data_IF_904332619450
#
_entry.id   IF_904332619450
#
_cell.length_a   1.000
_cell.length_b   1.000
_cell.length_c   1.000
_cell.angle_alpha   90.00
_cell.angle_beta   90.00
_cell.angle_gamma   90.00
#
_symmetry.space_group_name_H-M   'P 1'
#
loop_
_entity.id
_entity.type
_entity.pdbx_description
1 polymer ?
#
# COMPACT_ATOMS: atom_id res chain seq x y z
N UNK A 1 28.21 11.87 20.29
CA UNK A 1 29.06 12.58 18.98
C UNK A 1 29.05 11.53 18.34
N UNK A 2 29.04 12.29 17.18
CA UNK A 2 29.07 12.57 15.67
C UNK A 2 29.14 10.75 15.02
N UNK A 3 28.40 10.32 14.34
CA UNK A 3 28.15 9.09 13.35
C UNK A 3 26.73 9.82 12.39
N UNK A 4 27.34 10.65 11.89
CA UNK A 4 26.35 10.96 10.41
C UNK A 4 26.94 10.44 9.24
N UNK A 5 26.67 9.32 9.22
CA UNK A 5 26.78 8.04 7.97
C UNK A 5 26.07 9.44 6.75
N UNK A 6 26.92 9.99 5.51
CA UNK A 6 26.15 10.09 4.64
C UNK A 6 25.57 9.14 3.43
N UNK A 7 24.10 9.27 3.39
CA UNK A 7 23.63 8.44 2.50
C UNK A 7 24.24 9.32 0.78
N UNK A 8 24.58 8.22 0.18
CA UNK A 8 24.89 8.36 -0.82
C UNK A 8 24.14 8.29 -1.45
N UNK A 9 23.63 8.64 -2.82
CA UNK A 9 22.38 9.11 -3.75
C UNK A 9 22.72 8.02 -5.14
N UNK A 10 22.63 6.64 -4.50
CA UNK A 10 22.42 5.51 -6.03
C UNK A 10 21.46 6.09 -6.88
N UNK A 11 21.60 6.62 -8.22
CA UNK A 11 20.85 7.29 -9.28
C UNK A 11 20.24 5.59 -9.63
N UNK A 12 19.04 5.58 -9.75
CA UNK A 12 18.76 4.41 -10.44
C UNK A 12 19.01 4.64 -12.01
N UNK A 13 20.15 3.63 -12.81
CA UNK A 13 20.32 4.10 -14.23
C UNK A 13 19.33 3.08 -14.51
N UNK A 14 18.06 3.69 -15.19
CA UNK A 14 17.55 3.11 -15.98
C UNK A 14 18.68 1.80 -17.21
N UNK A 15 18.39 0.90 -17.03
CA UNK A 15 18.75 -0.45 -18.34
C UNK A 15 17.98 -0.50 -19.43
N UNK A 16 18.34 0.13 -20.39
CA UNK A 16 17.39 0.45 -22.11
C UNK A 16 17.77 -1.22 -22.07
N UNK A 17 16.71 -2.00 -23.18
CA UNK A 17 17.08 -2.79 -23.89
C UNK A 17 16.32 -4.46 -23.55
N UNK A 18 15.18 -4.51 -23.67
CA UNK A 18 15.00 -5.75 -23.60
C UNK A 18 12.56 -5.76 -23.45
N UNK A 19 12.20 -6.01 -25.10
CA UNK A 19 10.53 -5.15 -24.70
C UNK A 19 10.37 -7.32 -25.05
N UNK A 20 9.41 -7.77 -24.11
CA UNK A 20 8.95 -8.81 -24.18
C UNK A 20 7.84 -9.24 -25.19
N UNK A 21 7.85 -9.82 -26.02
CA UNK A 21 7.06 -9.79 -27.06
C UNK A 21 5.22 -10.52 -26.80
N UNK A 22 4.81 -10.56 -25.28
CA UNK A 22 3.58 -10.68 -25.15
C UNK A 22 3.17 -9.13 -24.92
N UNK A 23 3.62 -8.09 -24.63
CA UNK A 23 2.90 -6.49 -24.38
C UNK A 23 2.59 -6.16 -25.92
N UNK A 24 3.09 -6.93 -26.95
CA UNK A 24 2.60 -6.11 -28.39
C UNK A 24 1.24 -6.58 -28.87
N UNK A 25 1.09 -8.27 -28.75
CA UNK A 25 -0.48 -8.96 -28.66
C UNK A 25 -1.31 -8.18 -28.06
N UNK A 26 -1.13 -7.06 -26.85
CA UNK A 26 -2.13 -6.10 -26.49
C UNK A 26 -2.51 -4.61 -26.70
N UNK A 27 -0.97 -4.31 -27.29
CA UNK A 27 -0.94 -2.81 -27.58
C UNK A 27 -1.93 -3.12 -29.01
N UNK A 28 -1.38 -3.97 -29.94
CA UNK A 28 -2.02 -4.06 -31.59
C UNK A 28 -3.77 -4.25 -31.29
N UNK A 29 -4.04 -4.84 -30.34
CA UNK A 29 -5.59 -4.32 -30.52
C UNK A 29 -6.56 -3.19 -29.10
N UNK A 30 -5.35 -2.28 -28.70
CA UNK A 30 -5.62 -1.03 -27.69
C UNK A 30 -5.09 -0.05 -29.05
N UNK A 31 -4.73 -0.45 -30.17
CA UNK A 31 -4.18 0.83 -31.44
C UNK A 31 -5.25 1.55 -31.96
N UNK A 32 -6.38 0.29 -32.37
CA UNK A 32 -8.04 0.41 -33.53
C UNK A 32 -8.55 1.18 -32.73
N UNK A 33 -8.73 1.94 -31.76
CA UNK A 33 -9.49 3.10 -31.19
C UNK A 33 -8.78 4.48 -31.55
N UNK A 34 -9.16 4.84 -32.77
CA UNK A 34 -8.94 6.03 -33.49
C UNK A 34 -9.23 7.34 -32.67
N UNK A 35 -8.07 8.00 -31.87
CA UNK A 35 -8.31 9.58 -32.01
C UNK A 35 -8.95 9.99 -30.94
N UNK A 36 -8.84 9.30 -29.72
CA UNK A 36 -8.88 10.30 -28.78
C UNK A 36 -7.80 10.78 -28.06
N UNK A 37 -7.31 11.98 -27.58
CA UNK A 37 -6.29 12.51 -26.94
C UNK A 37 -5.97 11.35 -25.16
N UNK A 38 -4.61 10.84 -25.34
CA UNK A 38 -4.67 10.20 -24.07
C UNK A 38 -5.16 11.36 -22.50
N UNK A 39 -5.77 10.01 -21.70
CA UNK A 39 -6.93 10.97 -20.84
C UNK A 39 -5.63 11.24 -19.58
N UNK A 40 -5.63 12.55 -18.94
CA UNK A 40 -5.02 13.42 -18.22
C UNK A 40 -5.81 12.80 -16.63
N UNK A 41 -4.99 12.03 -15.41
CA UNK A 41 -5.15 11.97 -14.29
C UNK A 41 -4.55 12.83 -13.95
N UNK A 42 -5.21 12.95 -12.53
CA UNK A 42 -4.32 13.91 -11.78
C UNK A 42 -5.08 13.21 -10.43
N UNK A 43 -3.57 12.86 -9.61
CA UNK A 43 -3.64 12.11 -8.44
C UNK A 43 -3.67 13.00 -7.15
N UNK A 44 -4.98 13.49 -6.43
CA UNK A 44 -4.76 14.01 -5.26
C UNK A 44 -4.43 13.63 -4.32
N UNK A 45 -3.38 13.48 -3.01
CA UNK A 45 -3.09 13.06 -1.94
C UNK A 45 -2.96 14.17 -0.94
N UNK A 46 -2.79 14.08 0.13
CA UNK A 46 -2.84 14.83 1.60
C UNK A 46 -1.47 15.48 1.65
N UNK A 47 -0.65 14.11 1.81
CA UNK A 47 0.60 14.70 2.11
C UNK A 47 1.55 13.53 1.19
N UNK A 48 3.00 13.66 1.24
CA UNK A 48 4.15 12.79 0.48
C UNK A 48 5.28 13.21 1.86
N UNK A 49 5.35 12.93 2.57
CA UNK A 49 5.72 13.41 3.89
C UNK A 49 6.21 12.27 4.31
N UNK A 50 5.89 10.98 4.61
CA UNK A 50 6.29 9.51 5.09
C UNK A 50 5.68 8.82 4.25
N UNK A 51 6.32 7.26 3.59
CA UNK A 51 5.80 6.90 3.12
C UNK A 51 5.06 5.68 3.88
N UNK A 52 3.78 5.37 3.73
CA UNK A 52 2.96 4.52 4.22
C UNK A 52 2.37 3.48 2.78
N UNK A 53 1.27 2.65 3.27
CA UNK A 53 1.00 1.58 1.70
C UNK A 53 0.13 2.63 1.13
N UNK A 54 -0.33 3.86 1.31
CA UNK A 54 -1.94 4.25 0.44
C UNK A 54 -0.39 5.63 -0.35
N UNK A 55 0.56 6.00 0.03
CA UNK A 55 1.93 6.69 -0.49
C UNK A 55 2.10 5.36 -1.67
N UNK A 56 2.97 4.86 -1.18
CA UNK A 56 3.82 3.78 -1.77
C UNK A 56 3.01 3.19 -3.13
N UNK A 57 1.62 3.30 -3.06
CA UNK A 57 0.88 2.43 -3.75
C UNK A 57 0.45 3.73 -5.04
N UNK A 58 0.19 4.77 -4.68
CA UNK A 58 0.26 6.09 -5.56
C UNK A 58 1.00 6.40 -6.30
N UNK A 59 2.80 5.60 -5.90
CA UNK A 59 3.71 5.92 -6.50
C UNK A 59 4.17 5.39 -7.14
N UNK A 60 3.65 3.80 -7.12
CA UNK A 60 4.08 2.65 -7.75
C UNK A 60 2.94 2.93 -9.33
N UNK A 61 1.70 3.08 -8.93
CA UNK A 61 0.39 3.34 -9.71
C UNK A 61 1.35 4.34 -10.73
N UNK A 62 2.09 5.80 -10.39
CA UNK A 62 2.20 6.80 -11.23
C UNK A 62 3.60 6.28 -12.51
N UNK A 63 4.06 5.47 -11.85
CA UNK A 63 5.67 4.86 -12.00
C UNK A 63 5.23 3.77 -13.11
N UNK A 64 4.37 3.01 -13.10
CA UNK A 64 4.11 1.64 -13.91
C UNK A 64 2.82 2.14 -14.84
N UNK A 65 2.64 3.72 -14.72
CA UNK A 65 1.01 3.79 -15.21
C UNK A 65 2.09 3.81 -17.31
N UNK A 66 1.64 3.04 -18.12
CA UNK A 66 1.57 3.88 -19.23
C UNK A 66 1.91 5.36 -19.82
N UNK A 67 3.18 5.78 -20.04
CA UNK A 67 2.40 6.93 -20.60
C UNK A 67 1.95 7.47 -21.59
N UNK A 68 1.93 6.26 -22.57
CA UNK A 68 1.06 6.58 -23.89
C UNK A 68 0.04 6.25 -23.82
N UNK A 69 -0.78 5.78 -22.63
CA UNK A 69 -1.96 5.45 -22.59
C UNK A 69 -2.84 6.63 -21.26
N UNK A 70 -2.03 7.08 -20.79
CA UNK A 70 -2.71 7.64 -19.48
C UNK A 70 -1.28 8.83 -19.22
N UNK A 71 -1.62 9.99 -19.32
CA UNK A 71 -0.97 11.78 -19.02
C UNK A 71 -1.29 11.72 -17.32
N UNK A 72 -0.62 11.05 -16.26
CA UNK A 72 -0.54 11.67 -15.00
C UNK A 72 0.30 12.59 -14.35
N UNK A 73 0.02 13.23 -13.45
CA UNK A 73 0.16 14.11 -12.88
C UNK A 73 -0.23 14.12 -10.75
N UNK A 74 0.54 14.89 -10.07
CA UNK A 74 0.30 14.78 -9.02
C UNK A 74 -0.24 15.81 -8.04
N UNK A 75 -1.33 15.87 -7.28
CA UNK A 75 -1.24 17.25 -6.52
C UNK A 75 -1.18 16.83 -5.14
N UNK A 76 -0.09 17.66 -4.24
CA UNK A 76 -0.91 17.33 -3.01
C UNK A 76 0.05 18.79 -2.06
N UNK A 77 -0.52 18.90 -0.51
CA UNK A 77 -0.37 20.02 0.18
C UNK A 77 1.07 20.08 1.16
N UNK A 78 1.55 18.78 1.12
CA UNK A 78 2.96 18.69 1.96
C UNK A 78 3.79 17.31 1.30
N UNK A 79 4.51 18.00 1.18
CA UNK A 79 6.01 16.90 0.03
C UNK A 79 7.66 16.94 0.76
N UNK A 80 8.23 15.89 0.86
CA UNK A 80 9.32 15.92 1.58
C UNK A 80 10.34 16.01 0.13
N UNK A 81 10.90 17.26 -0.27
CA UNK A 81 12.07 17.16 -1.24
C UNK A 81 12.37 15.81 -1.93
N UNK A 82 13.11 15.05 -0.77
CA UNK A 82 13.88 14.39 -1.43
C UNK A 82 12.64 12.89 -2.07
N UNK A 83 11.20 12.75 -2.14
CA UNK A 83 10.12 11.98 -2.34
C UNK A 83 10.17 12.92 -3.82
N UNK A 84 9.80 14.04 -3.94
CA UNK A 84 9.58 14.91 -4.85
C UNK A 84 10.50 14.68 -6.22
N UNK A 85 11.83 14.87 -5.79
CA UNK A 85 12.77 14.34 -6.96
C UNK A 85 12.48 13.15 -7.30
N UNK A 86 12.42 12.23 -6.66
CA UNK A 86 12.38 10.78 -7.05
C UNK A 86 11.10 10.66 -7.74
N UNK A 87 9.94 11.19 -7.94
CA UNK A 87 8.88 11.64 -9.22
C UNK A 87 9.01 11.54 -10.51
N UNK A 88 8.63 11.49 -11.16
CA UNK A 88 9.07 11.47 -13.12
C UNK A 88 7.93 11.97 -13.63
N UNK A 89 6.94 12.19 -13.18
CA UNK A 89 5.92 13.05 -13.33
C UNK A 89 5.66 14.81 -12.69
N UNK A 90 4.91 15.53 -12.96
CA UNK A 90 4.61 17.27 -12.86
C UNK A 90 3.97 16.97 -11.33
N UNK A 91 4.67 17.38 -10.09
CA UNK A 91 4.18 17.67 -9.24
C UNK A 91 3.52 18.99 -8.59
N UNK A 92 2.47 19.34 -8.56
CA UNK A 92 1.56 20.23 -7.98
C UNK A 92 1.63 20.61 -6.66
N UNK A 93 2.55 21.62 -5.68
CA UNK A 93 2.18 21.76 -4.34
C UNK A 93 0.94 23.05 -4.18
N UNK A 94 0.56 22.46 -3.10
CA UNK A 94 -0.37 23.58 -3.12
C UNK A 94 -0.52 23.60 -1.32
N UNK A 95 0.40 24.61 -0.94
CA UNK A 95 0.86 24.60 1.03
C UNK A 95 -0.38 25.54 1.88
N UNK A 96 -1.08 24.56 2.51
CA UNK A 96 -1.97 25.10 3.75
C UNK A 96 -1.78 24.55 4.81
N UNK A 97 -1.82 25.28 5.28
CA UNK A 97 -1.88 24.32 7.16
C UNK A 97 -3.22 24.01 7.54
N UNK A 98 -4.38 24.39 7.20
CA UNK A 98 -5.98 23.94 7.88
C UNK A 98 -7.14 24.01 6.61
N UNK A 99 -7.64 23.40 6.87
CA UNK A 99 -9.05 23.41 5.56
C UNK A 99 -9.99 24.65 5.80
N UNK A 100 -9.68 25.24 7.24
CA UNK A 100 -10.60 26.16 7.30
C UNK A 100 -10.05 28.15 6.93
N UNK A 101 -9.02 27.46 6.67
CA UNK A 101 -8.50 29.24 6.31
C UNK A 101 -8.64 29.60 5.34
N UNK A 102 -8.44 31.09 5.10
CA UNK A 102 -7.98 31.56 3.69
C UNK A 102 -7.29 31.55 2.53
N UNK A 103 -6.27 30.46 3.16
CA UNK A 103 -5.21 29.29 2.37
C UNK A 103 -6.23 28.48 1.54
N UNK A 104 -7.18 28.08 1.84
CA UNK A 104 -7.89 26.87 1.30
C UNK A 104 -8.63 27.29 0.18
N UNK A 105 -9.19 28.97 0.40
CA UNK A 105 -9.78 28.73 -0.97
C UNK A 105 -8.59 29.39 -1.88
N UNK A 106 -7.58 30.00 -1.81
CA UNK A 106 -6.67 30.31 -2.42
C UNK A 106 -6.19 28.68 -3.22
N UNK A 107 -5.94 27.64 -2.53
CA UNK A 107 -5.63 26.38 -2.66
C UNK A 107 -6.50 25.73 -4.06
N UNK A 108 -7.86 26.04 -3.03
CA UNK A 108 -8.90 25.81 -3.83
C UNK A 108 -9.30 26.15 -5.41
N UNK A 109 -8.74 27.63 -5.59
CA UNK A 109 -8.60 28.77 -7.10
C UNK A 109 -7.63 27.97 -7.54
N UNK A 110 -6.40 27.63 -7.23
CA UNK A 110 -4.94 26.80 -7.69
C UNK A 110 -5.34 26.00 -8.36
N UNK A 111 -6.12 24.81 -7.79
CA UNK A 111 -6.46 23.64 -7.93
C UNK A 111 -7.52 23.72 -9.06
N UNK A 112 -8.42 24.32 -9.27
CA UNK A 112 -9.48 25.00 -10.02
C UNK A 112 -9.08 25.35 -11.70
N UNK A 113 -7.93 26.45 -11.40
CA UNK A 113 -7.17 26.90 -12.13
C UNK A 113 -6.18 25.94 -13.08
N UNK A 114 -5.70 24.85 -12.37
CA UNK A 114 -4.97 23.79 -12.75
C UNK A 114 -5.60 22.64 -13.34
N UNK A 115 -6.63 22.39 -12.99
CA UNK A 115 -7.89 21.04 -13.55
C UNK A 115 -7.97 21.60 -14.96
N UNK A 116 -8.37 22.81 -15.28
CA UNK A 116 -8.69 23.83 -16.47
C UNK A 116 -7.68 23.99 -17.64
N UNK A 117 -6.83 24.65 -17.12
CA UNK A 117 -5.12 24.74 -18.12
C UNK A 117 -4.88 23.55 -18.33
N UNK A 118 -4.60 22.68 -17.67
CA UNK A 118 -3.86 20.96 -17.98
C UNK A 118 -4.88 20.73 -18.82
N UNK A 119 -6.32 20.79 -19.11
CA UNK A 119 -7.62 19.76 -19.15
C UNK A 119 -7.09 18.27 -18.46
N UNK A 120 -7.45 17.95 -17.37
CA UNK A 120 -7.15 17.07 -16.44
C UNK A 120 -9.18 16.41 -16.52
N UNK A 121 -8.95 15.57 -16.74
CA UNK A 121 -10.34 14.65 -17.36
C UNK A 121 -11.04 13.90 -15.78
N UNK A 122 -9.33 13.49 -14.96
CA UNK A 122 -10.36 12.22 -14.05
C UNK A 122 -9.31 13.04 -12.90
N UNK A 123 -10.01 13.48 -11.95
CA UNK A 123 -9.19 13.91 -10.59
C UNK A 123 -9.61 12.73 -9.46
N UNK A 124 -8.17 11.62 -8.98
CA UNK A 124 -8.68 10.54 -8.40
C UNK A 124 -7.58 11.66 -7.08
N UNK A 125 -8.90 10.73 -5.52
CA UNK A 125 -8.33 11.42 -4.67
C UNK A 125 -8.17 9.97 -3.85
N UNK A 126 -7.16 10.83 -2.83
CA UNK A 126 -6.36 9.93 -1.80
C UNK A 126 -6.42 10.76 -0.53
N UNK A 127 -7.17 9.44 0.42
CA UNK A 127 -7.09 9.98 2.67
C UNK A 127 -8.18 11.12 1.89
N UNK A 128 -8.69 11.03 3.38
CA UNK A 128 -9.77 12.13 3.89
C UNK A 128 -9.43 13.75 3.34
N UNK A 129 -8.91 14.42 3.67
CA UNK A 129 -8.81 16.06 2.78
C UNK A 129 -8.99 15.84 1.70
N UNK A 130 -7.92 15.19 0.86
CA UNK A 130 -8.50 14.75 -0.82
C UNK A 130 -9.99 14.76 -0.95
N UNK A 131 -10.22 13.43 -0.30
CA UNK A 131 -11.48 13.00 -0.94
C UNK A 131 -12.61 14.48 -0.30
N UNK A 132 -12.90 14.98 0.57
CA UNK A 132 -13.58 16.07 0.88
C UNK A 132 -13.90 16.89 0.07
N UNK A 133 -12.89 17.83 0.27
CA UNK A 133 -12.08 19.29 -0.09
C UNK A 133 -12.09 19.18 -1.43
N UNK A 134 -11.05 18.40 -2.09
CA UNK A 134 -9.83 18.35 -3.48
C UNK A 134 -11.57 17.73 -4.20
N UNK A 135 -12.13 16.81 -3.68
CA UNK A 135 -13.59 16.16 -4.79
C UNK A 135 -14.57 17.12 -4.89
N UNK A 136 -14.65 18.13 -4.06
CA UNK A 136 -15.52 18.52 -3.71
C UNK A 136 -14.85 20.19 -5.47
N UNK A 137 -13.80 20.47 -5.32
CA UNK A 137 -13.18 21.24 -6.00
C UNK A 137 -13.01 20.62 -7.62
N UNK A 138 -12.57 19.53 -7.82
CA UNK A 138 -12.65 18.54 -8.76
C UNK A 138 -14.30 18.33 -9.67
N UNK A 139 -15.27 18.30 -9.04
CA UNK A 139 -16.42 18.65 -9.41
C UNK A 139 -16.79 19.95 -10.28
N UNK A 140 -16.36 20.48 -9.18
CA UNK A 140 -16.79 22.71 -9.67
C UNK A 140 -15.62 22.79 -10.19
N UNK A 141 -14.97 21.90 -11.03
CA UNK A 141 -13.97 22.48 -12.00
C UNK A 141 -14.53 21.70 -13.54
N UNK A 142 -15.05 20.63 -13.55
CA UNK A 142 -15.89 19.85 -14.36
C UNK A 142 -15.32 18.35 -14.86
N UNK A 143 -14.07 18.14 -13.80
CA UNK A 143 -13.75 16.91 -13.75
C UNK A 143 -14.54 15.54 -13.25
N UNK A 144 -13.69 14.54 -13.80
CA UNK A 144 -14.89 13.64 -13.57
C UNK A 144 -14.20 13.04 -11.90
N UNK A 145 -14.64 13.06 -10.90
CA UNK A 145 -13.85 12.56 -9.68
C UNK A 145 -14.20 10.87 -8.93
N UNK A 146 -12.84 10.71 -9.11
CA UNK A 146 -12.93 8.86 -8.61
C UNK A 146 -12.31 8.92 -7.26
N UNK A 147 -13.22 8.49 -6.53
CA UNK A 147 -12.61 8.52 -4.64
C UNK A 147 -12.14 7.56 -4.30
N UNK A 148 -10.59 7.19 -3.73
CA UNK A 148 -10.10 6.24 -3.68
C UNK A 148 -10.09 6.25 -1.87
N UNK A 149 -10.79 4.47 -1.49
CA UNK A 149 -11.24 3.84 -0.61
C UNK A 149 -10.08 2.95 -0.56
N UNK A 150 -9.12 2.98 1.07
CA UNK A 150 -7.88 2.38 1.22
C UNK A 150 -7.81 1.47 2.66
N UNK A 151 -8.85 1.98 3.30
CA UNK A 151 -9.11 1.57 4.60
C UNK A 151 -10.55 1.37 5.18
N UNK A 152 -10.52 0.83 6.21
CA UNK A 152 -11.57 0.82 6.51
C UNK A 152 -12.66 1.58 7.51
N UNK A 153 -12.11 3.02 7.28
CA UNK A 153 -12.52 4.29 8.11
C UNK A 153 -12.22 4.62 9.02
N UNK A 154 -11.20 4.00 9.77
CA UNK A 154 -10.67 3.68 11.54
C UNK A 154 -10.15 5.23 11.78
N UNK A 155 -9.88 5.95 11.18
CA UNK A 155 -9.30 7.34 11.22
C UNK A 155 -10.57 8.45 11.51
N UNK A 156 -11.77 8.30 10.79
CA UNK A 156 -12.93 8.88 10.19
C UNK A 156 -13.04 9.48 11.56
N UNK A 157 -14.03 10.88 11.37
CA UNK A 157 -13.93 11.55 12.67
C UNK A 157 -15.60 11.54 12.35
N UNK A 158 -16.32 11.04 13.40
CA UNK A 158 -18.19 11.29 13.33
C UNK A 158 -18.46 12.76 12.62
N UNK A 159 -17.68 13.63 12.88
CA UNK A 159 -18.44 15.58 12.39
C UNK A 159 -18.23 15.62 10.88
N UNK A 160 -17.50 14.68 10.70
CA UNK A 160 -16.61 14.54 8.97
C UNK A 160 -17.97 13.55 8.25
N UNK A 161 -19.14 12.57 8.42
CA UNK A 161 -19.97 12.26 8.41
C UNK A 161 -20.88 13.04 7.23
N UNK A 162 -21.49 14.11 7.23
CA UNK A 162 -22.24 14.21 6.44
C UNK A 162 -21.34 14.69 5.01
N UNK A 163 -20.09 15.85 5.27
CA UNK A 163 -19.25 15.90 4.48
C UNK A 163 -19.09 14.58 3.33
N UNK A 164 -18.65 13.85 4.03
CA UNK A 164 -18.75 12.30 3.03
C UNK A 164 -19.73 11.91 2.15
N UNK A 165 -20.76 12.39 3.43
CA UNK A 165 -22.14 11.60 2.27
C UNK A 165 -22.17 13.06 1.10
N UNK A 166 -22.14 14.10 1.44
CA UNK A 166 -22.20 15.10 -0.13
C UNK A 166 -20.98 14.61 -1.35
N UNK A 167 -19.51 14.63 -0.54
CA UNK A 167 -18.83 13.97 -1.92
C UNK A 167 -19.34 12.36 -2.06
N UNK A 168 -19.63 11.27 -1.80
CA UNK A 168 -19.95 10.27 -2.22
C UNK A 168 -21.31 10.54 -2.78
N UNK A 169 -22.01 11.13 -2.87
CA UNK A 169 -23.05 11.33 -3.82
C UNK A 169 -22.50 12.50 -5.36
N UNK A 170 -21.69 12.82 -4.86
CA UNK A 170 -20.68 14.16 -6.09
C UNK A 170 -19.36 13.16 -6.82
N UNK A 171 -18.86 11.71 -6.51
CA UNK A 171 -18.45 11.13 -6.87
C UNK A 171 -19.14 10.26 -8.08
N UNK A 172 -18.01 10.58 -9.46
CA UNK A 172 -18.36 9.80 -10.46
C UNK A 172 -18.36 7.81 -10.54
N UNK A 173 -17.08 8.04 -9.45
CA UNK A 173 -16.87 6.17 -9.05
C UNK A 173 -16.17 6.38 -8.02
N UNK A 174 -16.27 5.99 -6.86
CA UNK A 174 -15.73 5.27 -5.48
C UNK A 174 -14.64 3.87 -6.17
N UNK A 175 -13.58 3.93 -5.96
CA UNK A 175 -12.64 2.63 -5.84
C UNK A 175 -12.53 1.98 -4.16
N UNK A 176 -12.79 0.93 -4.18
CA UNK A 176 -12.02 0.40 -2.81
C UNK A 176 -11.00 -0.74 -3.47
N UNK A 177 -10.38 -0.87 -2.45
CA UNK A 177 -8.97 -1.33 -2.63
C UNK A 177 -9.42 -3.09 -2.40
N UNK A 178 -10.45 -3.51 -1.61
CA UNK A 178 -10.80 -4.93 -1.76
C UNK A 178 -12.39 -4.95 -1.45
N UNK A 179 -13.00 -6.25 -1.70
CA UNK A 179 -14.50 -6.52 -1.61
C UNK A 179 -15.09 -6.03 -0.08
N UNK A 180 -13.93 -5.83 0.94
CA UNK A 180 -14.51 -5.94 1.95
C UNK A 180 -14.67 -4.30 2.18
N UNK A 181 -13.51 -3.67 1.48
CA UNK A 181 -13.34 -2.65 1.55
C UNK A 181 -15.20 -1.93 1.15
N UNK A 182 -15.17 -2.59 -0.15
CA UNK A 182 -16.26 -2.10 -0.58
C UNK A 182 -17.87 -2.33 -0.28
N UNK A 183 -17.73 -3.45 0.39
CA UNK A 183 -18.78 -3.66 1.68
C UNK A 183 -18.77 -2.55 2.72
N UNK A 184 -17.93 -2.37 3.21
CA UNK A 184 -18.02 -0.89 4.33
C UNK A 184 -18.47 0.21 3.80
N UNK A 185 -17.70 0.48 2.49
CA UNK A 185 -18.59 1.50 2.07
C UNK A 185 -20.27 1.60 1.34
N UNK A 186 -20.51 0.57 1.50
CA UNK A 186 -22.10 0.42 1.18
C UNK A 186 -23.32 0.17 2.33
N UNK A 187 -22.19 -0.90 3.56
CA UNK A 187 -22.99 -0.59 4.85
C UNK A 187 -23.08 0.82 5.61
N UNK A 188 -21.43 1.20 5.46
CA UNK A 188 -21.16 2.21 6.61
C UNK A 188 -21.35 3.62 5.76
N UNK A 189 -21.15 3.60 4.81
CA UNK A 189 -20.89 5.36 3.56
C UNK A 189 -22.30 5.41 3.09
N UNK A 190 -23.18 4.35 2.84
CA UNK A 190 -24.25 4.48 2.26
C UNK A 190 -24.49 4.93 0.75
N UNK A 191 -22.52 4.49 0.08
CA UNK A 191 -22.68 4.26 -1.38
C UNK A 191 -23.20 3.53 -2.25
N UNK A 192 -24.29 3.45 -3.23
CA UNK A 192 -24.54 3.10 -4.24
C UNK A 192 -24.12 2.18 -4.99
N UNK A 193 -24.00 0.71 -4.51
CA UNK A 193 -23.15 -0.14 -5.04
C UNK A 193 -22.68 -0.54 -6.69
N UNK A 194 -22.81 0.26 -7.45
CA UNK A 194 -23.39 0.36 -8.82
C UNK A 194 -21.97 1.51 -8.92
N UNK A 195 -21.82 2.40 -8.10
CA UNK A 195 -20.50 3.50 -7.69
C UNK A 195 -19.20 3.15 -8.11
N UNK A 196 -19.18 1.87 -6.86
CA UNK A 196 -18.17 1.13 -6.56
C UNK A 196 -17.18 0.13 -7.60
N UNK A 197 -16.13 0.27 -7.80
CA UNK A 197 -15.39 -0.56 -8.63
C UNK A 197 -14.42 -0.64 -7.48
N UNK A 198 -14.06 -1.97 -7.23
CA UNK A 198 -12.48 -3.39 -7.26
C UNK A 198 -11.59 -2.96 -7.58
N UNK A 199 -10.61 -2.53 -7.15
CA UNK A 199 -8.93 -2.42 -7.81
C UNK A 199 -8.04 -3.15 -6.79
N UNK A 200 -7.97 -4.30 -6.91
CA UNK A 200 -6.76 -4.72 -5.55
C UNK A 200 -5.62 -4.08 -5.73
N UNK A 201 -4.46 -3.99 -4.90
CA UNK A 201 -3.20 -3.75 -4.66
C UNK A 201 -2.30 -4.12 -5.68
N UNK A 202 -1.61 -3.69 -6.23
CA UNK A 202 -0.52 -5.00 -7.09
C UNK A 202 0.80 -4.48 -6.54
N UNK A 203 1.20 -5.80 -6.59
CA UNK A 203 2.95 -5.94 -5.78
C UNK A 203 4.17 -6.34 -7.10
N UNK A 204 4.53 -5.19 -7.45
CA UNK A 204 6.06 -5.05 -8.77
C UNK A 204 7.05 -6.39 -8.42
N UNK A 205 6.67 -7.05 -9.28
CA UNK A 205 7.03 -8.60 -9.23
C UNK A 205 8.76 -8.06 -9.94
N UNK A 206 8.55 -7.51 -11.27
CA UNK A 206 10.04 -7.16 -11.65
C UNK A 206 11.23 -6.53 -10.57
N UNK A 207 10.67 -5.98 -9.72
CA UNK A 207 11.15 -5.65 -8.54
C UNK A 207 11.65 -7.03 -6.80
N UNK A 208 10.69 -7.68 -7.10
CA UNK A 208 10.78 -8.82 -6.69
C UNK A 208 12.06 -10.12 -6.89
N UNK A 209 11.77 -10.05 -8.38
CA UNK A 209 12.65 -11.19 -9.07
C UNK A 209 13.84 -10.51 -9.43
N UNK A 210 13.65 -9.36 -9.21
CA UNK A 210 15.49 -8.83 -9.21
C UNK A 210 16.09 -9.16 -8.52
N UNK A 211 18.14 -9.19 -8.92
CA UNK A 211 18.75 -10.29 -7.74
C UNK A 211 18.65 -9.22 -6.63
N UNK A 212 18.98 -9.60 -5.82
CA UNK A 212 19.17 -8.61 -4.80
C UNK A 212 21.01 -7.80 -4.63
N UNK A 213 21.19 -7.19 -3.92
CA UNK A 213 22.89 -6.75 -3.77
C UNK A 213 22.94 -7.70 -3.29
N UNK A 214 24.33 -8.30 -4.21
CA UNK A 214 25.35 -8.79 -4.43
C UNK A 214 26.04 -9.03 -3.19
N UNK A 215 25.97 -8.50 -1.88
CA UNK A 215 25.85 -8.76 -0.77
C UNK A 215 24.76 -8.58 0.26
N UNK A 216 24.18 -9.27 0.89
CA UNK A 216 23.04 -9.10 1.93
C UNK A 216 23.32 -8.15 2.74
N UNK A 217 22.84 -6.57 2.68
CA UNK A 217 22.71 -5.76 3.74
C UNK A 217 22.63 -6.34 5.13
N UNK A 218 21.87 -7.25 5.56
CA UNK A 218 22.01 -7.59 6.95
C UNK A 218 23.02 -9.05 7.38
N UNK A 219 24.00 -9.45 6.66
CA UNK A 219 24.84 -10.24 6.59
C UNK A 219 25.53 -10.46 7.96
N UNK A 220 26.09 -9.15 8.89
CA UNK A 220 26.78 -8.50 9.58
C UNK A 220 25.72 -8.17 10.99
N UNK A 221 24.21 -8.39 10.52
CA UNK A 221 23.19 -8.11 11.71
C UNK A 221 23.40 -8.92 13.22
N UNK A 222 23.30 -8.44 14.40
CA UNK A 222 23.47 -9.54 15.23
C UNK A 222 22.25 -10.72 15.96
N UNK A 223 21.58 -10.45 14.24
CA UNK A 223 20.48 -11.70 14.24
C UNK A 223 20.52 -12.60 13.28
N UNK A 224 21.73 -12.44 12.73
CA UNK A 224 22.18 -13.01 10.91
C UNK A 224 22.33 -14.78 11.71
N UNK A 225 22.71 -15.43 12.23
CA UNK A 225 22.45 -16.51 12.92
C UNK A 225 21.29 -17.15 13.52
N UNK A 226 20.51 -16.30 13.74
CA UNK A 226 18.78 -17.16 13.83
C UNK A 226 18.54 -18.44 13.01
N UNK A 227 18.00 -19.28 14.01
CA UNK A 227 17.61 -20.49 13.74
C UNK A 227 16.18 -20.45 12.59
N UNK A 228 15.42 -19.17 12.96
CA UNK A 228 13.77 -18.64 11.88
C UNK A 228 13.97 -17.08 11.92
N UNK A 229 13.90 -16.55 10.90
CA UNK A 229 13.21 -15.45 10.80
C UNK A 229 11.98 -14.85 10.70
N UNK A 230 11.35 -14.49 11.61
CA UNK A 230 9.77 -13.84 11.09
C UNK A 230 9.90 -12.51 11.05
N UNK A 231 9.72 -12.10 10.28
CA UNK A 231 9.60 -10.88 9.67
C UNK A 231 7.81 -10.22 9.26
N UNK A 232 7.61 -8.87 9.94
CA UNK A 232 6.67 -8.02 9.86
C UNK A 232 7.04 -6.65 9.21
N UNK A 233 5.99 -6.69 8.45
CA UNK A 233 6.60 -5.10 7.55
C UNK A 233 5.66 -4.30 8.05
N UNK A 234 5.58 -3.20 8.55
CA UNK A 234 4.84 -2.36 8.87
C UNK A 234 5.13 -1.18 10.08
N UNK A 235 5.06 0.10 9.74
CA UNK A 235 4.71 1.12 10.70
C UNK A 235 4.32 1.04 12.29
N UNK A 236 4.92 1.30 13.24
CA UNK A 236 4.61 0.99 14.70
C UNK A 236 3.36 1.72 15.12
N UNK A 237 2.46 1.23 14.86
CA UNK A 237 1.05 1.94 15.47
C UNK A 237 0.01 0.66 16.05
N UNK A 238 -0.79 1.19 16.69
CA UNK A 238 -1.51 0.56 17.91
C UNK A 238 -2.81 -0.69 16.19
N UNK A 239 -2.64 0.44 15.41
CA UNK A 239 -3.71 -0.73 14.36
C UNK A 239 -3.21 -1.85 13.77
N UNK A 240 -1.82 -1.78 13.96
CA UNK A 240 -1.03 -2.74 13.32
C UNK A 240 -0.20 -4.05 14.31
N UNK A 241 -0.92 -3.93 15.30
CA UNK A 241 -0.87 -5.18 16.89
C UNK A 241 0.30 -5.59 17.07
N UNK A 242 0.95 -4.34 16.69
CA UNK A 242 2.66 -5.27 17.36
C UNK A 242 2.85 -5.78 18.53
N UNK A 243 1.77 -5.05 19.86
CA UNK A 243 1.81 -5.60 20.70
C UNK A 243 1.12 -7.05 20.92
N UNK A 244 0.37 -7.55 19.93
CA UNK A 244 -0.06 -8.92 19.63
C UNK A 244 1.31 -10.26 19.11
N UNK A 245 2.01 -9.24 18.07
CA UNK A 245 3.20 -9.73 17.62
C UNK A 245 4.34 -9.95 18.81
N UNK A 246 4.49 -8.99 19.56
CA UNK A 246 5.43 -9.63 20.79
C UNK A 246 4.94 -10.45 21.48
N UNK A 247 3.33 -10.50 21.99
CA UNK A 247 3.11 -11.84 23.12
C UNK A 247 3.62 -13.19 21.96
N UNK A 248 3.10 -12.96 20.82
CA UNK A 248 3.15 -14.40 20.05
C UNK A 248 4.56 -14.52 19.86
N UNK A 249 5.53 -13.63 19.26
CA UNK A 249 7.22 -13.78 19.63
C UNK A 249 7.50 -14.49 20.95
N UNK A 250 6.85 -13.76 22.55
CA UNK A 250 7.46 -14.60 23.99
C UNK A 250 6.67 -16.26 23.41
N UNK A 251 5.71 -16.36 23.53
CA UNK A 251 5.44 -17.64 23.10
C UNK A 251 6.16 -18.74 22.03
N UNK A 252 6.62 -18.38 20.85
CA UNK A 252 7.51 -18.76 20.18
C UNK A 252 8.35 -19.12 20.49
N UNK A 253 9.22 -18.14 21.04
CA UNK A 253 10.86 -18.29 21.48
C UNK A 253 10.82 -18.85 22.36
N UNK A 254 9.85 -19.10 23.81
CA UNK A 254 9.95 -20.15 24.40
C UNK A 254 10.05 -21.91 24.11
N UNK A 255 9.64 -22.19 23.19
CA UNK A 255 9.43 -23.36 22.09
C UNK A 255 11.27 -23.51 21.56
N UNK A 256 11.24 -22.13 20.51
CA UNK A 256 12.30 -21.95 19.67
C UNK A 256 13.33 -20.63 19.98
N UNK A 257 14.10 -21.01 20.84
CA UNK A 257 14.61 -19.96 21.42
C UNK A 257 15.65 -19.19 20.73
N UNK A 258 16.12 -19.49 19.57
CA UNK A 258 16.80 -18.87 18.50
C UNK A 258 16.02 -18.12 17.21
N UNK A 259 14.64 -18.34 17.46
CA UNK A 259 13.85 -17.52 16.46
C UNK A 259 13.89 -15.99 16.52
N UNK A 260 14.07 -15.06 15.74
CA UNK A 260 14.01 -13.74 15.81
C UNK A 260 12.86 -13.07 14.90
N UNK A 261 11.98 -12.15 15.83
CA UNK A 261 11.43 -11.10 14.67
C UNK A 261 11.10 -10.30 14.62
N UNK A 262 11.56 -9.73 13.39
CA UNK A 262 11.94 -8.61 12.63
C UNK A 262 11.07 -7.45 12.65
N UNK A 263 10.76 -6.69 13.29
CA UNK A 263 9.64 -5.75 12.69
C UNK A 263 10.24 -4.35 11.55
N UNK A 264 9.78 -4.19 10.54
CA UNK A 264 10.85 -3.20 9.47
C UNK A 264 9.48 -2.29 9.44
N UNK A 265 9.19 -0.95 9.65
CA UNK A 265 8.67 -0.14 9.84
C UNK A 265 8.85 1.59 10.79
N UNK A 266 8.51 2.39 10.55
CA UNK A 266 8.81 3.70 11.30
C UNK A 266 8.27 3.63 12.83
N UNK A 267 8.66 4.16 13.52
CA UNK A 267 8.21 4.13 15.28
C UNK A 267 6.91 5.22 14.84
N UNK A 268 6.23 4.76 14.41
CA UNK A 268 5.22 6.34 14.15
C UNK A 268 4.47 6.83 15.12
N UNK A 269 3.62 5.75 15.98
CA UNK A 269 3.05 6.38 17.09
C UNK A 269 3.76 6.36 18.86
N UNK A 270 4.63 7.46 18.77
CA UNK A 270 5.88 7.61 19.83
C UNK A 270 4.99 7.23 21.23
N UNK A 271 4.33 7.41 21.97
CA UNK A 271 3.76 6.50 22.99
C UNK A 271 3.31 5.06 23.00
N UNK A 272 3.19 4.81 21.63
CA UNK A 272 2.98 2.53 21.40
C UNK A 272 3.89 2.79 21.17
N UNK A 273 5.24 2.98 20.35
CA UNK A 273 6.48 2.64 20.38
C UNK A 273 7.07 2.40 21.66
N UNK A 274 7.14 3.52 22.54
CA UNK A 274 7.36 3.48 23.93
C UNK A 274 7.13 2.39 25.14
N UNK A 275 5.47 2.09 24.86
CA UNK A 275 5.04 1.04 25.11
C UNK A 275 5.59 -0.36 24.64
N UNK A 276 5.79 -0.58 23.36
CA UNK A 276 6.30 -1.82 22.77
C UNK A 276 7.87 -2.14 23.31
N UNK A 277 8.74 -1.35 23.43
CA UNK A 277 9.60 -1.09 23.62
C UNK A 277 9.94 -1.70 24.93
N UNK A 278 9.37 -1.05 26.01
CA UNK A 278 8.80 -1.59 27.76
C UNK A 278 8.40 -3.08 27.58
N UNK A 279 7.79 -3.58 27.02
CA UNK A 279 7.11 -4.79 26.47
C UNK A 279 8.22 -5.80 26.23
N UNK A 280 8.41 -5.61 25.11
CA UNK A 280 9.93 -6.34 24.74
C UNK A 280 10.79 -6.77 26.04
N UNK A 281 11.67 -5.14 26.16
CA UNK A 281 12.24 -5.76 27.96
C UNK A 281 11.78 -6.56 28.88
N UNK A 282 10.24 -6.21 29.40
CA UNK A 282 10.08 -6.96 30.62
C UNK A 282 9.42 -8.28 30.39
N UNK A 283 9.42 -8.74 29.22
CA UNK A 283 9.54 -9.88 28.53
C UNK A 283 10.59 -10.58 28.29
N UNK A 284 11.92 -10.14 28.19
CA UNK A 284 13.16 -10.40 28.36
C UNK A 284 13.13 -10.83 26.53
N UNK A 285 12.69 -10.22 25.85
CA UNK A 285 13.07 -10.59 24.39
C UNK A 285 13.92 -9.77 23.32
N UNK A 286 14.53 -9.11 24.26
CA UNK A 286 15.75 -7.78 23.67
C UNK A 286 16.21 -8.83 22.48
N UNK A 287 17.20 -9.80 22.25
CA UNK A 287 17.93 -10.67 21.30
C UNK A 287 16.48 -11.07 20.43
N UNK A 288 15.54 -11.30 20.73
CA UNK A 288 14.35 -11.96 19.83
C UNK A 288 13.68 -11.09 19.01
N UNK A 289 13.51 -10.15 19.67
CA UNK A 289 12.59 -8.86 19.08
C UNK A 289 13.12 -7.39 18.39
N UNK A 290 13.50 -7.26 17.03
CA UNK A 290 13.93 -6.42 16.88
C UNK A 290 13.27 -5.19 16.32
N UNK A 291 13.24 -4.22 16.77
CA UNK A 291 12.59 -3.28 15.68
C UNK A 291 13.83 -1.80 15.20
N UNK A 292 13.79 -2.49 13.47
CA UNK A 292 14.67 -1.73 12.55
C UNK A 292 14.42 -0.82 12.28
N UNK A 293 13.01 0.16 12.79
CA UNK A 293 12.95 1.65 11.65
C UNK A 293 12.49 1.34 10.80
N UNK A 294 12.50 2.74 10.37
CA UNK A 294 12.09 2.66 8.44
C UNK A 294 12.90 1.74 7.41
N UNK A 295 12.47 0.90 6.83
CA UNK A 295 13.47 -0.11 6.04
C UNK A 295 12.94 0.34 5.01
N UNK A 296 13.61 0.80 3.60
CA UNK A 296 13.63 1.76 2.78
C UNK A 296 13.03 0.16 1.36
N UNK A 297 13.81 -1.10 1.09
CA UNK A 297 13.03 -1.72 0.79
C UNK A 297 13.22 -2.88 1.23
N UNK A 298 11.69 -4.01 1.76
CA UNK A 298 11.84 -4.89 2.40
C UNK A 298 11.83 -6.14 2.24
N UNK A 299 12.29 -5.58 0.86
CA UNK A 299 11.94 -7.55 -0.29
C UNK A 299 13.45 -7.91 0.44
N UNK A 300 14.62 -7.98 0.88
CA UNK A 300 15.67 -8.36 1.01
C UNK A 300 15.31 -9.33 2.32
N UNK A 301 15.11 -8.43 3.26
CA UNK A 301 14.39 -9.41 4.59
C UNK A 301 13.32 -9.80 4.47
N UNK A 302 12.41 -9.97 3.64
CA UNK A 302 11.47 -10.72 3.20
C UNK A 302 11.77 -12.54 2.60
N UNK A 303 12.79 -11.71 1.68
CA UNK A 303 13.68 -13.10 0.84
C UNK A 303 14.73 -14.14 2.16
N UNK A 304 14.82 -13.49 3.03
CA UNK A 304 15.36 -14.19 4.51
C UNK A 304 14.44 -14.90 5.27
N UNK A 305 13.33 -14.35 5.19
CA UNK A 305 12.64 -14.60 5.71
C UNK A 305 12.01 -16.25 6.36
N UNK A 306 11.50 -17.30 7.39
CA UNK A 306 11.03 -18.74 7.27
C UNK A 306 9.70 -17.94 7.71
N UNK A 307 9.05 -17.06 8.00
CA UNK A 307 7.92 -16.44 8.13
C UNK A 307 7.75 -15.16 8.05
N UNK A 308 6.21 -15.11 7.82
CA UNK A 308 6.09 -13.60 7.67
C UNK A 308 4.44 -13.74 8.73
N UNK A 309 4.23 -12.42 9.70
CA UNK A 309 3.85 -12.15 10.61
C UNK A 309 3.01 -11.11 10.63
N UNK A 310 1.80 -10.70 10.62
CA UNK A 310 0.96 -9.41 10.68
C UNK A 310 -0.28 -9.82 11.24
N UNK A 311 -0.13 -8.74 12.35
CA UNK A 311 -1.57 -9.33 13.62
C UNK A 311 -2.52 -7.99 13.72
N UNK A 312 -2.25 -7.73 12.07
CA UNK A 312 -3.44 -6.10 12.25
C UNK A 312 -4.57 -6.40 13.07
N UNK A 313 -5.11 -5.19 13.53
CA UNK A 313 -6.82 -4.97 13.72
C UNK A 313 -7.40 -4.95 12.77
N UNK A 314 -7.11 -4.19 11.84
CA UNK A 314 -7.59 -3.75 10.47
C UNK A 314 -6.98 -3.81 9.61
N UNK A 315 -7.55 -3.39 8.18
CA UNK A 315 -6.43 -3.58 7.06
C UNK A 315 -7.81 -2.91 5.84
N UNK A 316 -7.08 -2.13 5.14
CA UNK A 316 -7.67 -2.21 3.58
C UNK A 316 -7.47 -3.49 2.85
N UNK A 317 -5.88 -3.71 2.16
CA UNK A 317 -5.44 -4.91 2.14
C UNK A 317 -4.42 -4.33 1.98
N UNK A 318 -3.90 -5.22 2.49
CA UNK A 318 -2.25 -5.11 3.17
C UNK A 318 -1.22 -5.62 2.08
N UNK A 319 -0.55 -4.69 1.49
CA UNK A 319 0.78 -4.03 0.26
C UNK A 319 2.02 -5.16 0.93
N UNK A 320 2.40 -5.23 2.35
CA UNK A 320 3.08 -6.11 2.93
C UNK A 320 3.06 -7.51 2.80
N UNK A 321 1.65 -8.02 2.65
CA UNK A 321 1.12 -9.65 2.52
C UNK A 321 1.32 -9.88 1.42
N UNK A 322 0.95 -8.99 0.11
CA UNK A 322 1.16 -9.39 -1.08
C UNK A 322 3.10 -9.19 -1.23
N UNK A 323 3.67 -8.39 -0.90
CA UNK A 323 5.08 -8.36 -1.07
C UNK A 323 5.51 -9.84 -0.58
N UNK A 324 5.73 -10.27 1.15
CA UNK A 324 5.81 -11.75 1.42
C UNK A 324 5.20 -12.82 0.40
N UNK A 325 3.91 -12.37 0.16
CA UNK A 325 3.66 -13.55 -0.87
C UNK A 325 4.31 -13.85 -2.22
N UNK A 326 4.79 -12.46 -2.89
CA UNK A 326 5.24 -12.52 -3.88
C UNK A 326 6.58 -13.22 -3.57
N UNK A 327 7.49 -12.71 -2.59
CA UNK A 327 8.29 -13.44 -2.09
C UNK A 327 8.74 -15.08 -1.81
N UNK A 328 7.55 -15.32 -1.82
CA UNK A 328 6.92 -16.77 -1.63
C UNK A 328 7.46 -17.50 -0.19
N UNK A 329 6.84 -16.33 0.72
CA UNK A 329 6.93 -16.39 2.60
C UNK A 329 6.34 -16.61 2.76
N UNK A 330 5.79 -18.58 3.49
CA UNK A 330 4.57 -18.79 4.30
C UNK A 330 4.10 -17.27 4.94
N UNK A 331 2.81 -17.18 4.77
CA UNK A 331 2.50 -15.70 5.99
C UNK A 331 1.33 -16.25 7.10
N UNK A 332 1.58 -15.80 8.21
CA UNK A 332 0.21 -15.59 9.55
C UNK A 332 -0.29 -14.42 9.64
N UNK A 333 -1.31 -13.84 9.28
CA UNK A 333 -1.92 -12.68 9.24
C UNK A 333 -3.01 -13.04 9.92
N UNK A 334 -4.07 -11.56 10.88
CA UNK A 334 -5.36 -11.30 11.00
C UNK A 334 -6.18 -11.87 9.94
N UNK A 335 -7.35 -12.33 10.27
CA UNK A 335 -8.75 -12.21 9.23
C UNK A 335 -9.17 -10.88 9.27
N UNK A 336 -8.46 -9.67 8.63
CA UNK A 336 -9.01 -8.56 8.57
C UNK A 336 -8.95 -7.73 7.17
N UNK A 337 -10.01 -6.88 7.02
CA UNK A 337 -10.08 -6.03 5.88
C UNK A 337 -10.13 -6.97 4.79
N UNK A 338 -9.20 -6.78 3.39
CA UNK A 338 -9.05 -7.79 2.48
C UNK A 338 -7.95 -8.88 2.08
N UNK A 339 -7.42 -9.37 3.58
CA UNK A 339 -6.64 -10.28 3.68
C UNK A 339 -7.20 -11.52 3.81
N UNK A 340 -8.88 -11.89 3.88
CA UNK A 340 -9.12 -13.09 3.31
C UNK A 340 -9.20 -13.48 1.92
N UNK A 341 -9.36 -11.99 1.17
CA UNK A 341 -9.66 -12.42 -0.17
C UNK A 341 -7.86 -12.74 -0.90
N UNK A 342 -6.84 -11.99 -0.14
CA UNK A 342 -5.80 -12.71 -0.34
C UNK A 342 -5.11 -14.07 0.23
N UNK A 343 -5.77 -14.99 0.74
CA UNK A 343 -5.11 -15.50 1.57
C UNK A 343 -6.41 -16.76 1.50
N UNK A 344 -6.00 -17.94 1.28
CA UNK A 344 -6.97 -19.41 1.35
C UNK A 344 -5.61 -19.89 2.11
N UNK A 345 -7.28 -20.57 3.56
CA UNK A 345 -6.56 -20.98 4.58
C UNK A 345 -5.58 -22.48 4.60
N UNK A 346 -4.76 -22.40 5.04
CA UNK A 346 -3.89 -23.66 4.60
C UNK A 346 -3.41 -24.10 3.40
N UNK A 347 -3.47 -23.28 2.46
CA UNK A 347 -3.29 -23.26 0.67
C UNK A 347 -1.89 -22.11 0.27
N UNK A 348 -2.38 -21.39 0.68
CA UNK A 348 -1.11 -19.91 0.42
C UNK A 348 -0.64 -19.38 1.72
N UNK A 349 -1.47 -19.52 3.05
CA UNK A 349 -1.10 -18.80 4.22
C UNK A 349 -2.29 -19.30 5.08
N UNK A 350 -2.17 -18.51 6.54
CA UNK A 350 -3.11 -18.83 7.71
C UNK A 350 -3.28 -17.37 8.21
N UNK A 351 -4.76 -17.72 8.43
CA UNK A 351 -5.72 -16.79 8.98
C UNK A 351 -5.64 -17.07 10.49
N UNK A 352 -5.82 -15.80 11.16
CA UNK A 352 -6.12 -15.84 12.59
C UNK A 352 -6.95 -14.62 13.39
N UNK A 353 -7.85 -15.57 14.33
CA UNK A 353 -8.64 -13.85 15.29
C UNK A 353 -7.97 -12.70 15.63
N UNK A 354 -8.21 -11.52 15.16
CA UNK A 354 -7.84 -10.25 15.74
C UNK A 354 -7.32 -10.67 17.74
N UNK A 355 -6.26 -10.21 18.10
CA UNK A 355 -5.99 -10.55 19.35
C UNK A 355 -6.14 -11.90 19.57
N UNK A 356 -5.79 -12.83 18.80
CA UNK A 356 -5.34 -13.95 18.79
C UNK A 356 -3.90 -14.26 19.15
N UNK A 357 -3.25 -13.82 19.89
CA UNK A 357 -1.65 -14.63 19.38
C UNK A 357 -1.82 -16.10 20.31
N UNK A 358 -2.32 -16.58 20.65
CA UNK A 358 -2.12 -18.15 20.63
C UNK A 358 -2.25 -18.82 19.57
N UNK A 359 -3.31 -18.46 18.72
CA UNK A 359 -3.64 -19.15 17.27
C UNK A 359 -2.84 -18.90 16.58
N UNK A 360 -2.15 -17.05 16.85
CA UNK A 360 -0.55 -16.71 15.59
C UNK A 360 0.68 -17.95 16.26
N UNK A 361 0.82 -17.97 17.58
CA UNK A 361 2.13 -18.96 17.75
C UNK A 361 1.95 -20.61 17.14
N UNK A 362 0.47 -20.78 17.23
CA UNK A 362 0.12 -22.35 16.99
C UNK A 362 0.95 -22.40 15.71
N UNK A 363 -0.16 -21.78 14.13
CA UNK A 363 -0.04 -21.25 12.55
C UNK A 363 1.95 -21.20 12.98
N UNK A 364 2.50 -20.11 13.51
CA UNK A 364 4.01 -20.11 13.30
C UNK A 364 4.91 -21.09 13.56
N UNK A 365 4.25 -21.73 14.81
CA UNK A 365 5.00 -22.88 15.26
C UNK A 365 4.91 -24.30 14.17
N UNK A 366 3.55 -24.26 13.84
CA UNK A 366 3.15 -25.42 12.61
C UNK A 366 4.39 -25.00 11.50
N UNK A 367 4.72 -23.78 10.81
CA UNK A 367 5.74 -23.38 9.73
C UNK A 367 7.18 -23.63 9.68
N UNK A 368 6.98 -22.84 10.81
CA UNK A 368 8.52 -23.46 11.47
C UNK A 368 9.41 -24.82 11.67
N UNK A 369 8.34 -25.74 12.65
CA UNK A 369 8.41 -26.99 12.61
C UNK A 369 8.28 -28.12 11.04
N UNK A 370 7.42 -27.36 9.88
CA UNK A 370 7.12 -28.34 8.93
C UNK A 370 7.92 -27.44 7.70
N UNK A 371 9.51 -27.34 7.46
CA UNK A 371 10.08 -26.68 6.63
C UNK A 371 9.63 -27.24 5.02
N UNK A 372 9.09 -28.31 4.44
CA UNK A 372 8.89 -28.64 3.12
C UNK A 372 7.38 -28.34 2.87
N UNK A 373 6.33 -28.01 4.03
CA UNK A 373 5.18 -27.63 4.23
C UNK A 373 4.86 -26.08 4.18
N UNK A 374 6.09 -25.65 4.63
CA UNK A 374 5.91 -23.93 4.46
C UNK A 374 6.09 -23.60 2.99
N UNK A 375 7.56 -24.57 2.42
CA UNK A 375 8.30 -24.25 1.39
C UNK A 375 6.70 -24.46 -0.01
N UNK A 376 5.79 -25.49 0.51
CA UNK A 376 4.65 -25.65 -0.35
C UNK A 376 3.88 -24.50 -0.44
N UNK A 377 3.78 -23.76 1.15
CA UNK A 377 2.48 -22.60 1.01
C UNK A 377 2.74 -21.70 0.57
N UNK A 378 4.42 -21.09 0.65
CA UNK A 378 5.14 -20.48 -0.13
C UNK A 378 5.04 -20.30 -1.45
N UNK A 379 5.28 -21.39 -1.95
CA UNK A 379 5.41 -21.55 -3.37
C UNK A 379 3.89 -20.82 -3.84
N UNK A 380 2.96 -21.41 -3.33
CA UNK A 380 1.05 -21.45 -3.87
C UNK A 380 1.19 -19.69 -3.21
N UNK A 381 1.44 -19.49 -2.42
CA UNK A 381 1.53 -17.78 -2.04
C UNK A 381 1.94 -17.25 -3.47
N UNK A 382 2.84 -17.38 -3.38
CA UNK A 382 3.83 -16.91 -4.95
C UNK A 382 2.94 -17.07 -6.16
N UNK A 383 2.67 -18.00 -6.76
CA UNK A 383 1.91 -18.16 -7.59
C UNK A 383 -0.14 -17.13 -7.46
N UNK A 384 -0.12 -16.88 -6.44
CA UNK A 384 -1.24 -16.42 -6.46
C UNK A 384 -1.14 -14.89 -6.68
N UNK A 385 -0.19 -14.21 -5.91
CA UNK A 385 0.52 -13.04 -5.87
C UNK A 385 1.06 -12.94 -7.62
N UNK A 386 1.69 -13.39 -8.13
CA UNK A 386 1.69 -13.26 -9.58
C UNK A 386 0.61 -13.30 -10.42
N UNK A 387 -0.36 -14.24 -10.41
CA UNK A 387 -1.71 -14.35 -11.10
C UNK A 387 -2.68 -13.16 -11.00
N UNK A 388 -2.65 -12.74 -9.62
CA UNK A 388 -3.79 -12.14 -8.89
C UNK A 388 -3.50 -10.61 -8.73
N UNK A 389 -2.65 -10.59 -7.78
CA UNK A 389 -2.04 -9.53 -7.37
C UNK A 389 -0.53 -9.06 -7.96
N UNK A 390 -0.56 -8.75 -8.93
CA UNK A 390 0.65 -8.46 -9.64
C UNK A 390 0.08 -6.78 -9.93
N UNK A 391 1.12 -5.95 -10.38
CA UNK A 391 1.58 -4.57 -10.50
C UNK A 391 0.30 -4.14 -11.74
N UNK A 392 1.10 -5.32 -12.70
CA UNK A 392 0.35 -5.16 -14.13
C UNK A 392 -1.08 -5.57 -14.34
N UNK A 393 -1.71 -6.14 -13.61
CA UNK A 393 -3.11 -6.82 -13.45
C UNK A 393 -3.15 -5.45 -12.33
N UNK A 394 -3.24 -4.44 -11.53
CA UNK A 394 -3.42 -3.28 -11.17
C UNK A 394 -3.73 -2.00 -12.14
N UNK A 395 -2.41 -1.94 -12.89
CA UNK A 395 -2.55 -1.19 -13.82
C UNK A 395 -3.85 -1.14 -14.83
N UNK A 396 -3.62 -2.63 -15.57
CA UNK A 396 -4.66 -3.11 -16.38
C UNK A 396 -6.14 -2.84 -16.14
N UNK A 397 -6.48 -3.37 -14.71
CA UNK A 397 -7.62 -2.79 -14.23
C UNK A 397 -8.15 -1.29 -14.13
N UNK A 398 -7.25 -0.55 -13.87
CA UNK A 398 -7.21 1.24 -13.63
C UNK A 398 -7.25 1.72 -15.07
N UNK A 399 -6.77 1.35 -15.68
CA UNK A 399 -7.09 1.78 -17.49
C UNK A 399 -8.60 1.59 -17.74
N UNK A 400 -8.87 -0.06 -17.10
CA UNK A 400 -10.46 0.12 -17.94
C UNK A 400 -11.27 0.86 -17.00
N UNK A 401 -10.24 1.26 -15.85
CA UNK A 401 -12.30 1.84 -15.00
C UNK A 401 -11.70 3.52 -15.39
N UNK A 402 -10.65 3.95 -15.83
CA UNK A 402 -10.63 5.19 -16.58
C UNK A 402 -11.29 5.52 -17.83
N UNK A 403 -11.13 4.47 -18.55
CA UNK A 403 -11.77 4.04 -20.14
C UNK A 403 -13.46 4.35 -19.96
N UNK A 404 -13.85 3.20 -18.98
CA UNK A 404 -15.14 3.14 -18.88
C UNK A 404 -15.62 5.00 -18.04
N UNK A 405 -14.86 5.06 -16.90
CA UNK A 405 -15.42 6.73 -16.94
C UNK A 405 -16.10 7.64 -17.79
N UNK A 406 -14.68 7.31 -18.40
CA UNK A 406 -14.73 8.95 -20.01
C UNK A 406 -15.68 8.44 -21.03
N UNK A 407 -16.01 7.04 -21.12
CA UNK A 407 -17.11 6.63 -21.84
C UNK A 407 -18.62 7.46 -21.59
N UNK A 408 -18.80 6.84 -20.15
CA UNK A 408 -19.66 7.61 -19.61
C UNK A 408 -19.93 9.25 -19.23
N UNK A 409 -19.64 9.55 -19.60
CA UNK A 409 -19.37 11.15 -19.36
C UNK A 409 -19.58 12.03 -20.79
N UNK A 410 -18.53 11.03 -21.98
CA UNK A 410 -19.00 11.10 -23.67
C UNK A 410 -20.49 10.71 -24.03
N UNK A 411 -21.33 9.61 -22.96
CA UNK A 411 -22.46 9.25 -23.86
C UNK A 411 -23.62 10.29 -23.03
N UNK A 412 -23.38 10.64 -22.16
CA UNK A 412 -24.04 11.56 -21.45
C UNK A 412 -24.43 13.30 -22.03
N UNK A 413 -23.50 13.46 -22.77
CA UNK A 413 -23.25 15.21 -23.93
C UNK A 413 -24.30 14.36 -25.42
#
# INVERSE_FOLDING_TARGET
>A
MDGMQRFSSQVWTSSQDSSPAGVEASANELSASAARPRPHVLFLIDHLMALGGGETNLLKVVELMPPELVRCSIATFRIKPEIQESIHVPVHVFPWKRVYHLGAWKAAFALRKLIRDEHVDIVQTYFETSNLWGGIVAKLSGALLLSSRRDMGILRKTKHALAYRVVNRLADRVLAVSEEVKKFCIDADRIDPHKISVVYNGVDLKHIGAEGPETNPYATADWAGASHIITCVANVRRVKGIDVLVRTAERVCRELPGAVFLVAGSLYERAYSEEIQKMIVSMGLEKNVKLLGFVNDPVPLLKMSSAFCMLSRSEGFCNALLEAMACGVPSVVTRVGGNPEAIREGENGFMVPVEDDAAATERLLYLLRNPERAAQIGESARTSAQTRFSAETMIKSLISLYRDLLAKRDGKR
#
